data_IF_700156609224
#
_entry.id   IF_700156609224
#
_cell.length_a   1.000
_cell.length_b   1.000
_cell.length_c   1.000
_cell.angle_alpha   90.00
_cell.angle_beta   90.00
_cell.angle_gamma   90.00
#
_symmetry.space_group_name_H-M   'P 1'
#
loop_
_entity.id
_entity.type
_entity.pdbx_description
1 polymer ?
#
# COMPACT_ATOMS: atom_id res chain seq x y z
N UNK A 1 10.54 21.09 -8.84
CA UNK A 1 9.03 20.49 -8.87
C UNK A 1 9.09 19.55 -7.70
N UNK A 2 7.66 19.75 -7.28
CA UNK A 2 7.40 18.63 -6.36
C UNK A 2 7.02 17.69 -6.82
N UNK A 3 7.53 16.51 -5.68
CA UNK A 3 7.23 15.32 -6.29
C UNK A 3 5.58 14.58 -6.51
N UNK A 4 6.25 13.47 -7.36
CA UNK A 4 4.51 12.66 -7.40
C UNK A 4 3.75 12.36 -5.61
N UNK A 5 4.24 12.00 -5.22
CA UNK A 5 4.00 12.15 -3.51
C UNK A 5 3.30 13.09 -2.86
N UNK A 6 4.76 14.00 -3.21
CA UNK A 6 3.53 15.52 -2.79
C UNK A 6 2.59 16.21 -3.03
N UNK A 7 2.49 15.55 -4.63
CA UNK A 7 1.08 16.27 -4.97
C UNK A 7 0.23 15.39 -4.96
N UNK A 8 0.30 14.09 -4.68
CA UNK A 8 -0.78 12.89 -4.18
C UNK A 8 -1.04 13.52 -2.96
N UNK A 9 -0.16 13.73 -1.93
CA UNK A 9 -0.29 14.17 -0.38
C UNK A 9 -1.34 15.39 -0.27
N UNK A 10 -1.00 16.17 -0.92
CA UNK A 10 -1.79 17.69 -1.03
C UNK A 10 -3.06 17.38 -1.44
N UNK A 11 -3.54 16.88 -2.62
CA UNK A 11 -4.64 16.46 -2.96
C UNK A 11 -5.56 15.81 -2.25
N UNK A 12 -4.70 14.52 -1.71
CA UNK A 12 -5.42 13.89 -0.55
C UNK A 12 -6.36 14.64 0.82
N UNK A 13 -5.15 15.39 1.01
CA UNK A 13 -5.71 16.50 2.10
C UNK A 13 -6.40 17.37 2.34
N UNK A 14 -6.32 18.08 0.88
CA UNK A 14 -7.27 19.16 0.32
C UNK A 14 -8.32 18.76 0.20
N UNK A 15 -8.70 17.76 -0.84
CA UNK A 15 -10.38 16.52 -0.38
C UNK A 15 -10.75 16.16 0.35
N UNK A 16 -10.11 16.33 1.92
CA UNK A 16 -10.66 15.04 3.18
C UNK A 16 -11.20 16.72 3.79
N UNK A 17 -10.97 17.92 3.60
CA UNK A 17 -11.41 18.65 4.40
C UNK A 17 -13.01 18.89 4.47
N UNK A 18 -13.65 19.35 5.59
CA UNK A 18 -14.74 19.75 5.65
C UNK A 18 -15.39 20.75 4.86
N UNK A 19 -14.44 21.80 4.15
CA UNK A 19 -14.74 22.51 3.11
C UNK A 19 -14.63 22.24 2.12
N UNK A 20 -13.85 21.28 1.38
CA UNK A 20 -13.59 20.92 -0.02
C UNK A 20 -14.48 21.22 -0.50
N UNK A 21 -13.99 21.83 -1.96
CA UNK A 21 -14.98 21.64 -2.92
C UNK A 21 -15.11 20.64 -4.11
N UNK A 22 -16.20 20.20 -4.58
CA UNK A 22 -16.51 19.40 -5.37
C UNK A 22 -15.06 19.19 -6.76
N UNK A 23 -14.48 20.10 -6.89
CA UNK A 23 -13.45 20.79 -7.86
C UNK A 23 -12.04 19.56 -7.23
N UNK A 24 -11.44 20.22 -5.71
CA UNK A 24 -10.75 19.22 -5.29
C UNK A 24 -11.02 17.95 -4.66
N UNK A 25 -11.88 17.41 -4.87
CA UNK A 25 -12.34 16.07 -4.65
C UNK A 25 -12.23 14.99 -5.63
N UNK A 26 -12.47 16.26 -6.79
CA UNK A 26 -11.97 15.57 -8.42
C UNK A 26 -11.23 15.22 -8.68
N UNK A 27 -9.77 16.35 -8.62
CA UNK A 27 -8.57 16.36 -8.95
C UNK A 27 -7.47 14.82 -7.51
N UNK A 28 -8.36 14.72 -6.15
CA UNK A 28 -7.31 13.76 -6.07
C UNK A 28 -8.29 12.37 -6.50
N UNK A 29 -9.10 12.02 -7.15
CA UNK A 29 -9.76 11.03 -7.70
C UNK A 29 -9.16 10.66 -9.22
N UNK A 30 -8.81 11.81 -9.69
CA UNK A 30 -8.80 11.57 -11.11
C UNK A 30 -7.19 11.49 -10.76
N UNK A 31 -6.05 12.06 -9.75
CA UNK A 31 -4.93 11.58 -9.47
C UNK A 31 -4.60 10.02 -8.95
N UNK A 32 -5.66 9.73 -8.33
CA UNK A 32 -5.96 8.19 -7.82
C UNK A 32 -6.27 7.60 -9.05
N UNK A 33 -6.90 7.53 -10.14
CA UNK A 33 -6.96 6.52 -11.02
C UNK A 33 -6.09 7.13 -11.89
N UNK A 34 -5.21 8.25 -12.04
CA UNK A 34 -3.81 8.17 -13.28
C UNK A 34 -2.82 7.39 -12.60
N UNK A 35 -2.60 6.75 -11.24
CA UNK A 35 -1.51 5.93 -10.43
C UNK A 35 -1.72 4.69 -10.85
N UNK A 36 -3.70 4.41 -11.06
CA UNK A 36 -3.98 2.44 -11.27
C UNK A 36 -3.88 2.06 -12.59
N UNK A 37 -3.90 2.86 -13.40
CA UNK A 37 -3.52 2.90 -14.85
C UNK A 37 -2.09 3.27 -15.55
N UNK A 38 -1.20 3.87 -14.61
CA UNK A 38 -0.09 4.34 -15.26
C UNK A 38 0.79 3.46 -15.10
N UNK A 39 2.12 3.42 -15.52
CA UNK A 39 3.22 2.44 -15.71
C UNK A 39 3.20 2.04 -14.57
N UNK A 40 3.78 0.30 -14.21
CA UNK A 40 3.74 -0.34 -13.47
C UNK A 40 4.48 -0.53 -12.14
N UNK A 41 5.82 0.35 -12.44
CA UNK A 41 6.93 0.51 -11.52
C UNK A 41 6.73 1.74 -11.01
N UNK A 42 6.59 2.62 -11.79
CA UNK A 42 6.34 3.86 -11.24
C UNK A 42 4.98 4.44 -10.13
N UNK A 43 4.33 3.37 -10.65
CA UNK A 43 2.62 3.46 -9.73
C UNK A 43 2.88 2.52 -8.67
N UNK A 44 3.59 2.03 -8.25
CA UNK A 44 4.30 0.37 -6.98
C UNK A 44 5.16 2.00 -6.49
N UNK A 45 6.20 2.55 -7.49
CA UNK A 45 7.02 3.02 -6.27
C UNK A 45 6.51 4.19 -5.60
N UNK A 46 5.63 4.99 -6.50
CA UNK A 46 5.08 5.90 -5.49
C UNK A 46 3.82 5.27 -4.41
N UNK A 47 3.48 4.54 -4.49
CA UNK A 47 2.48 3.69 -3.83
C UNK A 47 2.68 3.43 -2.55
N UNK A 48 3.82 2.79 -2.51
CA UNK A 48 5.40 2.20 -1.46
C UNK A 48 5.60 3.48 -0.74
N UNK A 49 5.81 4.32 -1.75
CA UNK A 49 6.35 5.70 -1.03
C UNK A 49 5.11 6.40 0.26
N UNK A 50 3.99 6.36 -0.71
CA UNK A 50 2.80 7.12 0.24
C UNK A 50 2.71 6.07 1.41
N UNK A 51 3.19 5.03 1.74
CA UNK A 51 2.91 4.01 3.06
C UNK A 51 4.07 4.53 4.14
N UNK A 52 4.23 5.64 4.67
CA UNK A 52 5.71 5.94 5.15
C UNK A 52 5.26 6.47 6.13
N UNK A 53 6.24 6.57 6.99
CA UNK A 53 5.58 7.08 8.42
C UNK A 53 5.60 8.65 8.91
N UNK A 54 6.25 9.02 7.85
CA UNK A 54 6.43 10.14 7.44
C UNK A 54 5.03 11.03 7.29
N UNK A 55 4.47 10.85 6.58
CA UNK A 55 2.88 11.29 6.21
C UNK A 55 1.81 10.85 6.89
N UNK A 56 1.29 11.48 6.77
CA UNK A 56 -0.44 11.48 7.53
C UNK A 56 -1.17 9.74 7.26
N UNK A 57 -2.34 9.60 8.24
CA UNK A 57 -2.51 8.06 7.86
C UNK A 57 -3.28 8.11 6.85
N UNK A 58 -4.66 9.39 6.93
CA UNK A 58 -5.31 9.34 5.41
C UNK A 58 -3.99 9.44 4.34
N UNK A 59 -2.86 9.61 3.98
CA UNK A 59 -2.04 9.42 2.58
C UNK A 59 -1.59 8.51 2.68
N UNK A 60 -1.22 7.70 3.40
CA UNK A 60 -0.50 6.30 3.75
C UNK A 60 -1.96 5.09 3.38
N UNK A 61 -3.19 5.60 3.75
CA UNK A 61 -4.35 4.56 3.14
C UNK A 61 -4.54 4.55 1.94
N UNK A 62 -4.08 5.55 1.09
CA UNK A 62 -3.93 5.87 -0.11
C UNK A 62 -2.99 4.83 -1.00
N UNK A 63 -1.90 5.20 -0.20
CA UNK A 63 -0.72 4.15 -0.65
C UNK A 63 -0.81 2.65 -0.13
N UNK A 64 -1.47 2.42 0.47
CA UNK A 64 -2.08 0.77 0.82
C UNK A 64 -3.03 0.28 -0.41
N UNK A 65 -4.21 1.18 -0.51
CA UNK A 65 -4.89 1.30 -1.13
C UNK A 65 -4.25 0.64 -2.47
N UNK A 66 -3.72 1.68 -3.25
CA UNK A 66 -2.90 1.83 -4.90
C UNK A 66 -2.61 0.41 -4.83
N UNK A 67 -1.47 -0.11 -3.75
CA UNK A 67 -0.67 -1.04 -3.86
C UNK A 67 -1.72 -2.83 -3.66
N UNK A 68 -2.48 -2.47 -3.09
CA UNK A 68 -3.42 -3.51 -3.44
C UNK A 68 -4.58 -3.79 -4.54
N UNK A 69 -4.70 -2.45 -4.95
CA UNK A 69 -5.13 -2.12 -6.57
C UNK A 69 -3.59 -2.94 -7.18
N UNK A 70 -3.19 -2.55 -7.66
CA UNK A 70 -1.37 -2.94 -8.52
C UNK A 70 -1.79 -4.47 -8.43
N UNK A 71 -1.08 -5.03 -6.92
CA UNK A 71 -1.41 -6.40 -6.66
C UNK A 71 -2.71 -7.43 -7.71
N UNK A 72 -3.70 -6.83 -6.87
CA UNK A 72 -4.83 -7.13 -7.55
C UNK A 72 -5.34 -7.43 -8.80
N UNK A 73 -4.97 -6.88 -9.33
CA UNK A 73 -5.71 -6.49 -11.27
C UNK A 73 -4.15 -6.52 -12.10
N UNK A 74 -3.15 -5.80 -11.84
CA UNK A 74 -1.83 -6.19 -12.37
C UNK A 74 -0.54 -6.77 -12.06
N UNK A 75 -0.81 -7.68 -11.37
CA UNK A 75 0.08 -8.64 -10.92
C UNK A 75 1.41 -9.39 -11.70
N UNK A 76 0.46 -9.38 -12.92
CA UNK A 76 1.15 -10.43 -14.02
C UNK A 76 2.37 -9.26 -15.00
N UNK A 77 1.97 -7.86 -14.71
CA UNK A 77 2.94 -7.00 -15.20
C UNK A 77 4.57 -6.58 -14.24
N UNK A 78 4.29 -7.13 -13.10
CA UNK A 78 5.55 -6.88 -12.20
C UNK A 78 6.27 -8.18 -12.81
N UNK A 79 7.60 -8.21 -12.93
CA UNK A 79 8.76 -8.64 -13.21
C UNK A 79 8.83 -9.90 -11.92
N UNK A 80 9.57 -10.88 -11.67
CA UNK A 80 10.07 -11.81 -11.02
C UNK A 80 10.88 -11.05 -9.70
N UNK A 81 11.58 -10.01 -9.55
CA UNK A 81 12.12 -9.06 -8.75
C UNK A 81 11.50 -8.23 -7.94
N UNK A 82 10.61 -7.68 -8.66
CA UNK A 82 9.27 -6.49 -8.18
C UNK A 82 8.42 -7.31 -7.38
N UNK A 83 8.28 -8.37 -7.57
CA UNK A 83 7.29 -9.52 -6.78
C UNK A 83 7.72 -9.81 -5.50
N UNK A 84 8.83 -10.35 -5.67
CA UNK A 84 9.94 -10.20 -4.21
C UNK A 84 9.98 -9.43 -3.28
N UNK A 85 10.32 -8.20 -3.88
CA UNK A 85 10.38 -6.75 -3.19
C UNK A 85 8.81 -6.10 -2.52
N UNK A 86 7.69 -6.74 -3.46
CA UNK A 86 6.19 -6.29 -2.84
C UNK A 86 6.35 -7.12 -1.76
N UNK A 87 6.41 -8.80 -1.76
CA UNK A 87 6.21 -9.44 -0.87
C UNK A 87 7.07 -9.02 0.55
N UNK A 88 8.60 -8.55 0.30
CA UNK A 88 9.32 -8.07 1.34
C UNK A 88 9.05 -6.79 1.87
N UNK A 89 8.46 -5.84 1.01
CA UNK A 89 7.59 -4.75 2.08
C UNK A 89 6.04 -5.06 2.63
N UNK A 90 5.21 -5.92 2.10
CA UNK A 90 4.44 -6.07 2.34
C UNK A 90 4.16 -6.90 4.01
N UNK A 91 5.58 -7.63 4.23
CA UNK A 91 5.89 -8.27 5.17
C UNK A 91 6.35 -7.39 6.49
N UNK A 92 6.62 -6.06 5.77
CA UNK A 92 7.38 -5.35 6.86
C UNK A 92 6.33 -4.54 7.03
N UNK A 93 6.06 -4.15 5.96
CA UNK A 93 4.40 -3.10 6.58
C UNK A 93 3.22 -4.03 7.89
N UNK A 94 3.46 -5.63 7.42
CA UNK A 94 2.75 -6.19 8.87
C UNK A 94 3.24 -6.04 9.84
N UNK A 95 4.39 -6.25 9.64
CA UNK A 95 5.16 -6.24 10.98
C UNK A 95 5.63 -4.74 11.82
N UNK A 96 4.97 -3.78 11.41
CA UNK A 96 4.57 -2.20 11.97
C UNK A 96 3.50 -2.49 13.08
N UNK A 97 2.55 -3.54 12.48
CA UNK A 97 1.63 -3.70 13.68
C UNK A 97 0.82 -2.83 14.61
N UNK A 98 1.94 -3.27 15.34
CA UNK A 98 1.76 -2.23 16.76
C UNK A 98 1.63 -0.77 16.88
N UNK A 99 2.77 -0.15 15.94
CA UNK A 99 2.78 1.30 15.84
C UNK A 99 1.59 1.59 15.43
N UNK A 100 1.12 1.14 14.32
CA UNK A 100 0.05 1.50 13.27
C UNK A 100 -1.50 1.54 13.99
N UNK A 101 -1.81 2.64 13.53
CA UNK A 101 -3.93 2.93 13.45
C UNK A 101 -4.61 1.58 13.05
N UNK A 102 -4.92 1.37 13.86
CA UNK A 102 -5.83 -0.57 13.38
C UNK A 102 -6.17 -0.44 12.06
N UNK A 103 -6.85 0.50 11.31
CA UNK A 103 -7.31 0.77 10.18
C UNK A 103 -6.25 0.28 8.96
N UNK A 104 -4.49 0.78 9.37
CA UNK A 104 -3.57 0.88 8.12
C UNK A 104 -3.14 -0.30 8.78
N UNK A 105 -3.24 -0.88 9.70
CA UNK A 105 -2.73 -2.51 10.29
C UNK A 105 -3.45 -3.65 9.71
N UNK A 106 -4.60 -3.79 9.46
CA UNK A 106 -5.77 -4.03 8.53
C UNK A 106 -5.52 -4.13 6.79
N UNK A 107 -5.17 -2.37 6.56
CA UNK A 107 -4.95 -2.71 5.41
C UNK A 107 -3.36 -3.03 4.79
N UNK A 108 -2.21 -3.46 5.64
CA UNK A 108 -0.94 -4.22 5.84
C UNK A 108 -1.57 -5.78 5.32
N UNK A 109 -1.94 -6.06 6.54
CA UNK A 109 -2.71 -7.39 6.38
C UNK A 109 -3.38 -8.08 5.05
N UNK A 110 -3.99 -7.18 4.65
CA UNK A 110 -4.99 -7.52 3.33
C UNK A 110 -3.62 -7.23 2.14
N UNK A 111 -2.95 -6.49 2.15
CA UNK A 111 -2.37 -6.23 1.64
C UNK A 111 -0.73 -7.63 1.23
N UNK A 112 -0.34 -7.87 1.99
CA UNK A 112 0.34 -9.36 2.80
C UNK A 112 -0.66 -10.66 1.74
N UNK A 113 -1.96 -10.65 2.42
CA UNK A 113 -2.43 -11.65 1.85
C UNK A 113 -2.76 -11.58 0.38
N UNK A 114 -3.01 -10.75 -0.02
CA UNK A 114 -3.53 -10.58 -1.84
C UNK A 114 -1.79 -11.13 -2.48
N UNK A 115 -0.48 -10.39 -1.92
CA UNK A 115 0.66 -10.54 -2.48
C UNK A 115 0.84 -11.94 -2.51
N UNK A 116 0.64 -13.11 -1.46
CA UNK A 116 1.02 -14.38 -0.98
C UNK A 116 -0.26 -15.18 -1.84
N UNK A 117 -1.47 -14.54 -1.77
CA UNK A 117 -2.16 -15.04 -2.36
C UNK A 117 -1.73 -15.43 -4.09
N UNK A 118 -1.20 -14.43 -4.59
CA UNK A 118 -0.56 -14.22 -5.65
C UNK A 118 0.66 -14.54 -6.29
N UNK A 119 1.15 -14.80 -5.47
CA UNK A 119 2.77 -15.86 -5.31
C UNK A 119 2.28 -17.24 -5.49
N UNK A 120 1.81 -17.98 -4.78
CA UNK A 120 0.60 -19.40 -5.22
C UNK A 120 1.25 -19.69 -3.88
N UNK A 121 1.28 -21.48 -3.69
CA UNK A 121 0.90 -21.79 -2.28
C UNK A 121 2.61 -22.11 -1.40
N UNK A 122 3.49 -22.39 -2.74
CA UNK A 122 5.10 -22.28 -2.31
C UNK A 122 5.82 -20.69 -1.00
N UNK A 123 5.16 -19.71 -1.59
CA UNK A 123 4.94 -18.63 -1.17
C UNK A 123 4.48 -18.82 0.61
N UNK A 124 3.38 -18.96 0.13
CA UNK A 124 2.32 -19.15 1.81
C UNK A 124 3.25 -20.22 2.42
N UNK A 125 3.36 -21.41 1.91
CA UNK A 125 4.56 -22.34 2.53
C UNK A 125 6.01 -21.64 3.75
N UNK A 126 6.24 -20.77 2.60
CA UNK A 126 7.95 -20.46 3.28
C UNK A 126 7.32 -19.45 4.30
N UNK A 127 6.28 -18.62 3.81
CA UNK A 127 5.91 -17.85 5.23
C UNK A 127 5.34 -17.74 6.57
N UNK A 128 4.54 -18.99 5.99
CA UNK A 128 3.64 -19.42 6.97
C UNK A 128 4.78 -19.48 8.51
N UNK A 129 5.88 -20.03 8.89
CA UNK A 129 6.05 -20.48 10.04
C UNK A 129 6.63 -18.72 10.60
N UNK A 130 6.95 -17.46 9.71
CA UNK A 130 7.45 -16.73 10.03
C UNK A 130 6.09 -15.99 10.96
N UNK A 131 4.84 -15.92 9.97
CA UNK A 131 3.53 -15.56 10.64
C UNK A 131 3.05 -16.24 12.01
N UNK A 132 3.25 -17.33 12.00
CA UNK A 132 3.09 -17.99 13.38
C UNK A 132 4.09 -17.44 14.57
N UNK A 133 5.15 -17.30 14.41
CA UNK A 133 6.25 -16.53 14.68
C UNK A 133 5.95 -14.91 15.85
N UNK A 134 5.23 -14.42 14.16
CA UNK A 134 4.92 -13.08 14.78
C UNK A 134 3.83 -12.84 15.58
N UNK A 135 2.47 -14.12 15.41
CA UNK A 135 1.87 -14.10 16.10
C UNK A 135 2.17 -14.57 17.57
N UNK A 136 2.55 -15.37 17.97
CA UNK A 136 3.25 -15.50 18.84
C UNK A 136 3.92 -14.55 19.84
N UNK A 137 4.65 -13.72 19.26
CA UNK A 137 5.67 -12.84 19.66
C UNK A 137 4.62 -11.60 20.38
N UNK A 138 3.05 -11.37 19.97
CA UNK A 138 2.53 -10.00 19.88
C UNK A 138 2.43 -8.89 18.90
N UNK A 139 3.95 -9.07 18.09
CA UNK A 139 4.25 -8.35 17.39
C UNK A 139 3.30 -8.06 16.08
N UNK A 140 2.34 -9.21 15.64
CA UNK A 140 1.16 -8.66 15.16
C UNK A 140 -0.26 -8.42 15.46
N UNK A 141 -0.05 -7.91 17.00
CA UNK A 141 -1.15 -7.65 17.51
C UNK A 141 -1.62 -6.15 18.11
#
# INVERSE_FOLDING_TARGET
MASVVDQVAQAVQASQRISATNEERLIAAQLYQQLQAGEIHASASVAAELTSESLPAEVQVVGFTLLQHLVSHRWSEFSPPERQELAALSLRLLTRGAALPWALRSKAAVLLALVVTRSGAEAYEALLPRLLGLAADGSAA
#
